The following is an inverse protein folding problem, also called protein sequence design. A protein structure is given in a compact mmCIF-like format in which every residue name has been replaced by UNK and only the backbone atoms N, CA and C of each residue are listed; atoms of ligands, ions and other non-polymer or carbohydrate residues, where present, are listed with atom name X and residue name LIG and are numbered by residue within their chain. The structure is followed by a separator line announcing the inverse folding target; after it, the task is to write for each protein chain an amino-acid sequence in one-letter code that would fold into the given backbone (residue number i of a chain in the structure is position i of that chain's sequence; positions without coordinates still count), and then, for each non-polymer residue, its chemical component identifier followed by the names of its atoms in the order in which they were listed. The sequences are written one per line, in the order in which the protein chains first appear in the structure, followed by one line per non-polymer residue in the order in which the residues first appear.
data_IF_138729937617
#
_entry.id   IF_138729937617
#
_cell.length_a   1.000
_cell.length_b   1.000
_cell.length_c   1.000
_cell.angle_alpha   90.00
_cell.angle_beta   90.00
_cell.angle_gamma   90.00
#
_symmetry.space_group_name_H-M   'P 1'
#
loop_
_entity.id
_entity.type
_entity.pdbx_description
1 polymer ?
#
# COMPACT_ATOMS: atom_id res chain seq x y z
N UNK A 1 0.52 12.17 -5.55
CA UNK A 1 0.05 10.63 -6.25
C UNK A 1 -1.71 10.51 -6.16
N UNK A 2 -1.99 9.57 -7.44
CA UNK A 2 -3.31 9.53 -7.71
C UNK A 2 -3.97 8.80 -6.62
N UNK A 3 -5.10 7.92 -6.53
CA UNK A 3 -5.42 6.81 -6.18
C UNK A 3 -5.04 5.62 -6.80
N UNK A 4 -5.00 5.61 -8.58
CA UNK A 4 -5.00 4.44 -8.82
C UNK A 4 -3.51 4.41 -9.31
N UNK A 5 -2.92 5.23 -9.31
CA UNK A 5 -1.17 4.85 -9.23
C UNK A 5 -1.10 4.63 -7.59
N UNK A 6 -1.50 4.59 -6.33
CA UNK A 6 -1.21 4.19 -5.00
C UNK A 6 -1.77 2.53 -5.18
N UNK A 7 -2.81 2.44 -5.96
CA UNK A 7 -3.77 0.94 -5.93
C UNK A 7 -2.63 0.52 -6.37
N UNK A 8 -1.64 0.60 -7.14
CA UNK A 8 -0.88 -0.06 -8.65
C UNK A 8 0.50 -0.49 -7.33
N UNK A 9 0.80 0.42 -6.75
CA UNK A 9 1.75 0.36 -5.44
C UNK A 9 1.66 -0.44 -4.95
N UNK A 10 0.57 -0.81 -4.09
CA UNK A 10 -0.03 -1.47 -2.97
C UNK A 10 -0.22 -3.19 -3.92
N UNK A 11 -0.72 -3.18 -5.24
CA UNK A 11 -0.53 -4.43 -5.64
C UNK A 11 0.71 -5.14 -6.00
N UNK A 12 1.80 -4.18 -6.51
CA UNK A 12 3.03 -4.52 -6.67
C UNK A 12 3.92 -5.13 -5.08
N UNK A 13 3.33 -4.58 -4.14
CA UNK A 13 4.15 -4.60 -2.68
C UNK A 13 3.44 -6.06 -2.49
N UNK A 14 2.06 -6.19 -2.80
CA UNK A 14 1.87 -7.42 -2.13
C UNK A 14 2.02 -8.93 -2.99
N UNK A 15 2.26 -8.62 -4.41
CA UNK A 15 2.91 -9.68 -5.21
C UNK A 15 4.56 -10.01 -4.28
N UNK A 16 5.27 -8.36 -4.21
CA UNK A 16 6.48 -8.96 -3.75
C UNK A 16 6.88 -9.44 -2.55
N UNK A 17 5.62 -9.10 -1.24
CA UNK A 17 5.65 -10.04 -0.50
C UNK A 17 5.30 -11.50 -0.46
N UNK A 18 4.30 -12.13 -1.40
CA UNK A 18 4.17 -13.31 -1.38
C UNK A 18 5.62 -13.92 -2.25
N UNK A 19 6.12 -13.11 -2.71
CA UNK A 19 7.27 -14.04 -3.43
C UNK A 19 8.36 -14.20 -2.61
N UNK A 20 8.25 -12.94 -1.30
CA UNK A 20 9.14 -12.84 -0.09
C UNK A 20 8.65 -14.29 0.71
N UNK A 21 7.91 -14.93 0.51
CA UNK A 21 7.67 -16.26 1.11
C UNK A 21 8.82 -17.26 2.21
N UNK A 22 8.54 -16.91 3.46
CA UNK A 22 9.77 -17.62 3.96
C UNK A 22 11.41 -17.12 4.37
N UNK A 23 11.03 -15.23 3.41
CA UNK A 23 12.19 -14.54 4.61
C UNK A 23 10.76 -13.28 5.57
N UNK A 24 11.21 -13.41 6.44
CA UNK A 24 10.28 -12.41 7.52
C UNK A 24 11.29 -11.07 7.67
N UNK A 25 12.76 -10.56 7.22
CA UNK A 25 12.76 -9.53 6.97
C UNK A 25 12.41 -8.64 5.86
N UNK A 26 12.11 -9.57 4.75
CA UNK A 26 11.82 -8.82 3.41
C UNK A 26 10.19 -8.49 3.73
N UNK A 27 9.80 -9.32 4.32
CA UNK A 27 8.25 -9.53 4.66
C UNK A 27 8.01 -8.31 5.61
N UNK A 28 8.40 -7.94 7.01
CA UNK A 28 8.55 -7.20 7.18
C UNK A 28 8.22 -5.54 7.03
N UNK A 29 9.27 -5.42 5.98
CA UNK A 29 10.13 -4.44 5.43
C UNK A 29 8.60 -4.05 4.41
N UNK A 30 8.04 -4.71 3.83
CA UNK A 30 7.13 -5.35 2.77
C UNK A 30 6.05 -4.43 3.52
N UNK A 31 5.20 -4.98 4.49
CA UNK A 31 4.61 -4.93 5.34
C UNK A 31 4.22 -3.22 6.31
N UNK A 32 5.50 -3.06 6.38
CA UNK A 32 6.25 -1.51 6.75
C UNK A 32 5.51 -0.41 5.85
N UNK A 33 5.82 -1.03 4.73
CA UNK A 33 4.91 0.02 3.28
C UNK A 33 4.09 -0.05 2.82
N UNK A 34 3.09 -1.08 3.25
CA UNK A 34 1.94 -0.99 2.79
C UNK A 34 1.43 -0.52 3.88
N UNK A 35 1.62 -0.83 5.32
CA UNK A 35 0.69 -0.02 6.31
C UNK A 35 0.73 1.69 5.98
N UNK A 36 1.68 1.95 5.34
CA UNK A 36 1.74 3.24 5.56
C UNK A 36 1.12 3.76 3.84
N UNK A 37 1.20 3.08 2.97
CA UNK A 37 0.28 3.18 1.53
C UNK A 37 -0.81 3.50 2.29
N UNK A 38 -1.90 2.52 2.76
CA UNK A 38 -2.96 1.85 3.43
C UNK A 38 -3.53 3.08 4.01
N UNK A 39 -2.92 3.69 4.98
CA UNK A 39 -3.28 4.94 5.49
C UNK A 39 -3.23 5.99 5.06
N UNK A 40 -2.33 6.32 3.67
CA UNK A 40 -2.31 7.24 2.63
C UNK A 40 -3.87 7.10 1.65
N UNK A 41 -3.95 6.14 1.18
CA UNK A 41 -5.22 5.72 0.72
C UNK A 41 -6.27 5.95 1.68
N UNK A 42 -6.56 5.84 2.52
CA UNK A 42 -7.62 6.21 3.28
C UNK A 42 -7.84 7.72 3.21
N UNK A 43 -6.38 8.27 3.92
CA UNK A 43 -6.44 9.82 3.38
C UNK A 43 -7.26 10.07 2.31
N UNK A 44 -6.47 9.66 1.01
CA UNK A 44 -6.80 10.28 -0.27
C UNK A 44 -8.44 10.05 -0.17
N UNK A 45 -8.69 9.27 0.48
CA UNK A 45 -10.54 8.50 0.37
C UNK A 45 -11.41 9.20 0.87
N UNK A 46 -10.80 9.87 2.28
CA UNK A 46 -11.17 10.72 3.05
C UNK A 46 -11.52 12.46 2.14
N UNK A 47 -10.77 12.23 1.56
CA UNK A 47 -10.18 13.81 0.92
C UNK A 47 -11.15 13.83 -0.39
N UNK A 48 -11.78 12.56 -0.98
CA UNK A 48 -12.19 12.58 -1.94
C UNK A 48 -13.74 12.83 -1.66
N UNK A 49 -14.55 12.00 -0.61
CA UNK A 49 -15.65 12.23 0.33
C UNK A 49 -15.71 13.65 0.75
N UNK A 50 -15.18 14.47 0.87
CA UNK A 50 -15.45 15.69 1.65
C UNK A 50 -15.14 17.28 0.49
N UNK A 51 -14.82 16.57 -0.53
CA UNK A 51 -15.29 17.53 -2.50
C UNK A 51 -16.65 17.77 -2.13
N UNK A 52 -17.56 17.29 -1.82
CA UNK A 52 -18.62 17.50 -2.48
C UNK A 52 -18.89 18.93 -1.95
#
# INVERSE_FOLDING_TARGET
MTLEALQNVIANLLVARREAHGNEAEQARINAKLDKLYNLKYTLLEQESQKK
#
